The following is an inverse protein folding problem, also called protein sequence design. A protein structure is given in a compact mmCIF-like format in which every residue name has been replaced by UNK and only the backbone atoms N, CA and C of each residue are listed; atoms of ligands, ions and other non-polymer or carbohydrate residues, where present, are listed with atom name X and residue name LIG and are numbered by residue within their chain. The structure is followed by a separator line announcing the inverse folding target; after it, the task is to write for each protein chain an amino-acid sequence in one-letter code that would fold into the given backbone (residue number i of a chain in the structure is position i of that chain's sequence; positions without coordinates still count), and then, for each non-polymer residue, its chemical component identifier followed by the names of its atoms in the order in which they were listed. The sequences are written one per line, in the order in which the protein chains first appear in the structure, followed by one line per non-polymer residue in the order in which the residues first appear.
data_IF_295687335761
#
_entry.id   IF_295687335761
#
_cell.length_a   1.000
_cell.length_b   1.000
_cell.length_c   1.000
_cell.angle_alpha   90.00
_cell.angle_beta   90.00
_cell.angle_gamma   90.00
#
_symmetry.space_group_name_H-M   'P 1'
#
loop_
_entity.id
_entity.type
_entity.pdbx_description
1 polymer ?
#
# COMPACT_ATOMS: atom_id res chain seq x y z
N UNK A 1 -6.90 142.92 -45.75
CA UNK A 1 -6.27 143.26 -44.21
C UNK A 1 -6.85 142.76 -43.03
N UNK A 2 -7.68 143.30 -42.27
CA UNK A 2 -8.43 143.05 -40.96
C UNK A 2 -9.13 141.75 -40.76
N UNK A 3 -9.84 141.47 -41.86
CA UNK A 3 -10.63 139.86 -41.64
C UNK A 3 -9.35 138.61 -42.10
N UNK A 4 -8.37 139.06 -43.29
CA UNK A 4 -7.38 138.16 -43.01
C UNK A 4 -6.32 137.66 -41.83
N UNK A 5 -5.92 138.69 -41.11
CA UNK A 5 -5.54 138.80 -39.98
C UNK A 5 -6.07 138.24 -38.61
N UNK A 6 -7.57 138.18 -38.86
CA UNK A 6 -8.47 137.40 -37.71
C UNK A 6 -8.28 136.15 -38.57
N UNK A 7 -8.61 135.79 -39.46
CA UNK A 7 -8.39 134.21 -40.22
C UNK A 7 -7.21 133.69 -39.84
N UNK A 8 -6.19 134.23 -39.82
CA UNK A 8 -4.82 133.78 -39.97
C UNK A 8 -4.68 133.38 -38.31
N UNK A 9 -5.10 134.10 -37.53
CA UNK A 9 -4.64 134.18 -35.83
C UNK A 9 -5.93 132.86 -35.79
N UNK A 10 -6.82 132.95 -36.32
CA UNK A 10 -7.55 131.73 -36.23
C UNK A 10 -7.27 130.49 -36.03
N UNK A 11 -6.38 130.57 -37.61
CA UNK A 11 -5.34 129.06 -38.17
C UNK A 11 -4.36 128.67 -36.92
N UNK A 12 -3.89 130.17 -36.37
CA UNK A 12 -2.81 130.10 -35.76
C UNK A 12 -3.21 129.03 -34.59
N UNK A 13 -4.31 129.72 -33.98
CA UNK A 13 -4.60 129.81 -32.60
C UNK A 13 -5.06 127.78 -33.01
N UNK A 14 -5.64 127.05 -34.30
CA UNK A 14 -6.25 125.64 -34.19
C UNK A 14 -4.83 125.21 -34.09
N UNK A 15 -3.92 125.55 -34.88
CA UNK A 15 -2.54 124.96 -34.71
C UNK A 15 -2.45 125.00 -33.63
N UNK A 16 -1.95 125.30 -32.59
CA UNK A 16 -1.53 125.50 -31.57
C UNK A 16 -2.26 124.52 -30.55
N UNK A 17 -3.63 124.83 -31.07
CA UNK A 17 -4.39 123.40 -30.20
C UNK A 17 -3.78 121.94 -30.79
N UNK A 18 -4.01 121.85 -31.94
CA UNK A 18 -3.59 120.42 -31.82
C UNK A 18 -2.42 120.00 -31.60
N UNK A 19 -1.52 121.04 -32.03
CA UNK A 19 0.08 120.66 -31.33
C UNK A 19 0.21 120.16 -30.37
N UNK A 20 -0.47 120.71 -29.14
CA UNK A 20 -0.59 120.72 -27.68
C UNK A 20 -1.21 119.31 -27.70
N UNK A 21 -2.34 119.28 -28.55
CA UNK A 21 -3.32 117.62 -28.39
C UNK A 21 -1.79 116.55 -28.86
N UNK A 22 -1.30 116.88 -29.86
CA UNK A 22 -0.33 116.01 -30.58
C UNK A 22 1.08 115.56 -29.56
N UNK A 23 1.35 116.98 -28.92
CA UNK A 23 2.17 116.42 -27.54
C UNK A 23 1.81 115.44 -27.06
N UNK A 24 0.68 115.76 -26.08
CA UNK A 24 -0.18 114.99 -25.28
C UNK A 24 -0.22 113.41 -25.28
N UNK A 25 -0.85 113.19 -26.90
CA UNK A 25 -0.85 111.94 -27.58
C UNK A 25 0.41 111.34 -27.40
N UNK A 26 1.23 112.09 -27.88
CA UNK A 26 3.19 111.88 -28.22
C UNK A 26 3.71 111.11 -26.54
N UNK A 27 3.17 112.18 -25.55
CA UNK A 27 3.62 111.44 -24.18
C UNK A 27 2.74 110.06 -24.02
N UNK A 28 1.77 110.10 -23.95
CA UNK A 28 0.92 108.99 -23.62
C UNK A 28 1.63 107.76 -24.55
N UNK A 29 1.45 108.09 -25.79
CA UNK A 29 1.88 106.74 -26.57
C UNK A 29 3.27 106.34 -26.43
N UNK A 30 4.43 107.44 -25.60
CA UNK A 30 5.84 107.52 -25.37
C UNK A 30 5.58 106.33 -23.76
N UNK A 31 4.76 106.86 -23.42
CA UNK A 31 5.01 106.07 -21.81
C UNK A 31 4.52 104.72 -21.72
N UNK A 32 3.29 104.47 -23.09
CA UNK A 32 2.54 103.24 -23.27
C UNK A 32 3.79 101.93 -24.12
N UNK A 33 4.89 102.83 -24.73
CA UNK A 33 5.60 101.96 -25.58
C UNK A 33 6.89 101.83 -24.01
N UNK A 34 6.98 102.37 -23.29
CA UNK A 34 8.65 102.00 -21.90
C UNK A 34 7.43 100.62 -21.38
N UNK A 35 6.39 101.07 -20.62
CA UNK A 35 5.82 100.29 -20.27
C UNK A 35 5.27 98.36 -20.99
N UNK A 36 5.12 98.79 -22.34
CA UNK A 36 5.25 97.58 -23.34
C UNK A 36 6.53 96.95 -23.54
N UNK A 37 7.87 97.43 -23.59
CA UNK A 37 8.65 97.34 -23.38
C UNK A 37 9.40 96.71 -21.86
N UNK A 38 9.16 97.22 -20.69
CA UNK A 38 9.42 96.39 -19.44
C UNK A 38 8.52 95.00 -19.78
N UNK A 39 7.25 95.10 -19.87
CA UNK A 39 6.31 93.61 -19.63
C UNK A 39 7.26 92.88 -20.93
N UNK A 40 7.92 93.62 -21.57
CA UNK A 40 8.28 92.52 -23.09
C UNK A 40 9.64 92.02 -22.30
N UNK A 41 10.11 92.61 -21.29
CA UNK A 41 11.77 92.46 -21.08
C UNK A 41 11.21 91.66 -19.62
N UNK A 42 10.26 91.28 -18.86
CA UNK A 42 9.74 90.75 -17.55
C UNK A 42 9.49 89.44 -18.26
N UNK A 43 8.97 89.45 -19.67
CA UNK A 43 8.08 88.24 -20.35
C UNK A 43 9.46 86.91 -20.94
N UNK A 44 10.35 87.66 -21.48
CA UNK A 44 11.91 87.63 -22.22
C UNK A 44 12.04 86.59 -20.92
N UNK A 45 12.37 87.32 -19.89
CA UNK A 45 13.25 86.58 -17.96
C UNK A 45 12.66 85.57 -18.23
N UNK A 46 11.13 85.44 -17.76
CA UNK A 46 10.37 84.15 -17.24
C UNK A 46 10.35 83.32 -18.32
N UNK A 47 10.27 83.39 -19.82
CA UNK A 47 10.88 82.38 -20.98
C UNK A 47 11.99 81.62 -21.08
N UNK A 48 13.36 82.75 -20.54
CA UNK A 48 14.51 82.21 -20.31
C UNK A 48 14.50 81.16 -18.96
N UNK A 49 13.89 81.62 -18.16
CA UNK A 49 13.84 80.93 -17.19
C UNK A 49 13.26 79.21 -16.72
N UNK A 50 12.59 79.91 -17.54
CA UNK A 50 11.16 78.25 -18.01
C UNK A 50 12.28 77.39 -19.19
N UNK A 51 12.32 77.78 -19.93
CA UNK A 51 13.32 77.49 -21.00
C UNK A 51 14.78 76.41 -20.20
N UNK A 52 15.43 77.24 -19.24
CA UNK A 52 16.12 76.11 -18.42
C UNK A 52 15.87 75.39 -17.08
N UNK A 53 14.73 75.29 -16.85
CA UNK A 53 13.89 74.44 -15.86
C UNK A 53 13.60 73.55 -16.89
N UNK A 54 12.75 73.55 -18.23
CA UNK A 54 12.77 72.42 -19.01
C UNK A 54 13.66 71.97 -19.43
N UNK A 55 14.90 72.23 -19.61
CA UNK A 55 15.71 71.19 -20.26
C UNK A 55 16.53 70.53 -18.58
N UNK A 56 16.46 71.18 -17.62
CA UNK A 56 16.51 70.47 -16.63
C UNK A 56 15.85 69.29 -16.44
N UNK A 57 14.25 69.12 -16.22
CA UNK A 57 13.51 68.48 -16.33
C UNK A 57 13.92 67.45 -17.25
N UNK A 58 14.15 67.66 -18.81
CA UNK A 58 14.39 66.96 -19.49
C UNK A 58 15.28 66.04 -18.94
N UNK A 59 16.72 66.16 -18.15
CA UNK A 59 17.65 65.45 -17.93
C UNK A 59 17.44 64.63 -16.91
N UNK A 60 16.81 65.11 -15.68
CA UNK A 60 16.20 64.26 -14.78
C UNK A 60 15.05 63.17 -14.90
N UNK A 61 14.46 63.68 -16.01
CA UNK A 61 13.39 62.04 -16.54
C UNK A 61 14.12 61.25 -17.68
N UNK A 62 15.25 61.71 -18.55
CA UNK A 62 15.98 60.59 -18.40
C UNK A 62 16.75 59.88 -18.16
N UNK A 63 17.71 60.01 -16.98
CA UNK A 63 18.13 60.13 -15.62
C UNK A 63 17.22 58.90 -15.21
N UNK A 64 16.08 59.36 -14.91
CA UNK A 64 14.86 57.95 -14.35
C UNK A 64 14.18 57.16 -14.90
N UNK A 65 14.21 57.12 -16.35
CA UNK A 65 14.13 56.22 -17.69
C UNK A 65 14.87 55.37 -17.32
N UNK A 66 16.79 55.94 -17.54
CA UNK A 66 17.32 54.44 -17.13
C UNK A 66 17.45 53.54 -16.27
N UNK A 67 16.86 54.49 -14.67
CA UNK A 67 16.92 53.55 -13.29
C UNK A 67 15.89 52.86 -13.64
N UNK A 68 14.30 53.19 -13.97
CA UNK A 68 13.30 52.54 -14.53
C UNK A 68 13.69 51.14 -15.23
N UNK A 69 14.37 51.42 -16.42
CA UNK A 69 14.61 50.13 -17.34
C UNK A 69 15.57 49.28 -16.64
N UNK A 70 16.92 49.40 -15.84
CA UNK A 70 17.52 48.60 -14.83
C UNK A 70 16.45 47.99 -13.78
N UNK A 71 16.03 48.71 -13.15
CA UNK A 71 14.82 47.93 -12.24
C UNK A 71 13.83 46.90 -12.74
N UNK A 72 13.63 46.86 -14.01
CA UNK A 72 12.70 46.35 -14.64
C UNK A 72 13.37 45.14 -15.30
N UNK A 73 14.80 45.26 -15.52
CA UNK A 73 15.36 44.01 -16.37
C UNK A 73 16.09 43.56 -14.89
N UNK A 74 16.23 43.95 -13.35
CA UNK A 74 16.68 43.24 -12.63
C UNK A 74 15.03 42.56 -11.80
N UNK A 75 14.25 42.86 -12.11
CA UNK A 75 13.37 42.28 -11.86
C UNK A 75 12.47 40.97 -12.32
N UNK A 76 13.04 41.29 -13.38
CA UNK A 76 12.58 40.06 -14.78
C UNK A 76 14.02 38.75 -14.32
N UNK A 77 14.87 39.69 -14.29
CA UNK A 77 16.13 38.55 -13.50
C UNK A 77 16.00 37.57 -12.41
N UNK A 78 14.99 38.01 -10.79
CA UNK A 78 14.99 38.00 -9.81
C UNK A 78 13.52 37.25 -10.16
N UNK A 79 12.61 37.37 -10.46
CA UNK A 79 11.56 36.39 -11.05
C UNK A 79 11.91 35.25 -11.57
N UNK A 80 13.11 35.39 -12.97
CA UNK A 80 13.62 33.87 -13.32
C UNK A 80 14.18 33.07 -12.30
N UNK A 81 15.25 33.47 -11.77
CA UNK A 81 16.05 33.06 -10.48
C UNK A 81 15.05 32.43 -9.36
N UNK A 82 13.78 32.92 -9.25
CA UNK A 82 12.76 32.69 -8.41
C UNK A 82 12.34 31.12 -8.68
N UNK A 83 11.83 31.51 -10.58
CA UNK A 83 11.43 30.34 -10.65
C UNK A 83 12.14 28.91 -10.46
N UNK A 84 13.19 29.63 -11.46
CA UNK A 84 14.71 28.09 -11.11
C UNK A 84 14.33 27.70 -9.81
N UNK A 85 14.40 28.22 -9.05
CA UNK A 85 14.52 27.92 -7.40
C UNK A 85 13.04 26.76 -6.79
N UNK A 86 11.93 27.34 -7.57
CA UNK A 86 11.05 26.54 -7.33
C UNK A 86 11.09 25.56 -8.12
N UNK A 87 11.15 25.33 -9.15
CA UNK A 87 11.34 23.81 -10.03
C UNK A 87 12.62 23.51 -9.58
N UNK A 88 13.92 23.75 -9.07
CA UNK A 88 14.94 22.57 -8.26
C UNK A 88 14.27 22.36 -7.31
N UNK A 89 12.93 22.89 -6.25
CA UNK A 89 12.31 22.35 -5.13
C UNK A 89 11.80 21.39 -5.47
N UNK A 90 10.77 21.48 -6.58
CA UNK A 90 10.15 20.44 -7.48
C UNK A 90 10.61 19.09 -8.04
N UNK A 91 11.93 19.16 -8.41
CA UNK A 91 12.74 18.44 -8.92
C UNK A 91 13.23 17.38 -8.29
N UNK A 92 13.55 17.86 -6.40
CA UNK A 92 14.08 17.25 -5.88
C UNK A 92 13.13 16.58 -5.15
N UNK A 93 11.62 16.66 -5.31
CA UNK A 93 10.40 16.32 -4.52
C UNK A 93 10.52 17.24 -3.03
N UNK A 94 10.90 18.27 -3.04
CA UNK A 94 10.71 19.10 -1.90
C UNK A 94 9.41 19.70 -1.79
N UNK A 95 8.49 20.15 -0.41
CA UNK A 95 7.68 20.58 -0.44
C UNK A 95 7.82 21.61 0.82
N UNK A 96 7.31 22.76 1.06
CA UNK A 96 6.99 23.73 1.37
C UNK A 96 6.30 23.74 2.50
N UNK A 97 6.87 23.34 3.74
CA UNK A 97 5.61 23.18 4.61
C UNK A 97 6.19 24.06 6.28
N UNK A 98 4.91 24.46 5.99
CA UNK A 98 4.82 25.94 7.39
C UNK A 98 3.60 26.12 7.68
N UNK A 99 3.65 26.85 8.69
CA UNK A 99 1.84 27.34 9.21
C UNK A 99 1.27 27.76 7.81
N UNK A 100 0.19 26.88 7.58
CA UNK A 100 -1.06 28.20 7.02
C UNK A 100 -1.72 29.32 7.36
N UNK A 101 -1.60 30.31 7.83
CA UNK A 101 -2.47 31.19 8.12
C UNK A 101 -4.43 30.20 7.18
N UNK A 102 -4.62 29.79 8.06
CA UNK A 102 -6.28 29.90 7.71
C UNK A 102 -6.91 31.18 7.87
N UNK A 103 -6.23 32.40 7.20
CA UNK A 103 -7.04 33.60 7.43
C UNK A 103 -6.51 34.26 5.74
N UNK A 104 -7.15 34.64 5.10
CA UNK A 104 -7.29 35.43 4.23
C UNK A 104 -6.56 36.61 4.67
N UNK A 105 -5.23 36.64 3.42
CA UNK A 105 -4.44 37.88 3.17
C UNK A 105 -5.55 38.90 3.09
N UNK A 106 -5.97 39.12 4.23
CA UNK A 106 -6.24 40.73 3.80
C UNK A 106 -5.41 41.49 3.55
N UNK A 107 -5.37 41.45 2.30
CA UNK A 107 -4.12 43.02 2.08
C UNK A 107 -5.27 44.13 2.15
N UNK A 108 -5.05 45.10 3.07
CA UNK A 108 -5.90 46.05 3.08
C UNK A 108 -5.48 46.96 2.39
N UNK A 109 -6.68 46.83 1.64
CA UNK A 109 -7.04 47.86 0.45
C UNK A 109 -6.98 49.25 0.82
N UNK A 110 -5.81 49.74 1.38
CA UNK A 110 -5.67 50.75 1.58
C UNK A 110 -6.56 51.82 0.49
N UNK A 111 -7.21 52.62 1.05
CA UNK A 111 -7.54 53.71 0.59
C UNK A 111 -6.89 54.35 -0.73
N UNK A 112 -7.38 54.74 -1.58
CA UNK A 112 -5.94 55.22 -3.04
C UNK A 112 -5.78 56.28 -2.71
N UNK A 113 -5.96 57.11 -1.73
CA UNK A 113 -5.73 58.48 -0.82
C UNK A 113 -4.35 58.81 -0.42
N UNK A 114 -3.39 57.96 0.63
CA UNK A 114 -2.36 57.88 0.77
C UNK A 114 -0.86 57.01 0.50
N UNK A 115 -0.62 57.51 -0.67
CA UNK A 115 0.51 56.92 -1.60
C UNK A 115 2.12 57.52 -1.11
N UNK A 116 1.86 58.86 -0.34
CA UNK A 116 3.03 59.32 -0.84
C UNK A 116 3.66 59.29 0.84
N UNK A 117 3.60 58.20 1.88
CA UNK A 117 4.26 58.54 3.06
C UNK A 117 5.24 57.79 3.43
N UNK A 118 5.21 56.17 2.55
CA UNK A 118 6.55 55.61 3.39
C UNK A 118 7.48 54.61 1.64
N UNK A 119 7.89 55.21 1.16
CA UNK A 119 8.75 55.20 -0.15
C UNK A 119 10.15 54.48 0.92
N UNK A 120 10.79 54.61 1.86
CA UNK A 120 12.41 55.03 2.41
C UNK A 120 12.30 53.93 3.06
N UNK A 121 11.44 53.11 3.61
CA UNK A 121 11.78 51.66 4.74
C UNK A 121 11.80 50.66 3.61
N UNK A 122 13.02 50.18 3.09
CA UNK A 122 13.43 48.98 2.40
C UNK A 122 13.56 47.85 3.78
N UNK A 123 13.73 47.85 4.95
CA UNK A 123 13.87 46.57 5.59
C UNK A 123 12.98 45.84 5.22
N UNK A 124 13.63 44.49 5.21
CA UNK A 124 13.51 43.58 4.68
C UNK A 124 12.21 43.25 6.29
N UNK A 125 10.85 42.69 5.60
CA UNK A 125 9.45 42.35 6.34
C UNK A 125 9.95 40.91 7.23
N UNK A 126 9.90 41.10 8.68
CA UNK A 126 10.18 39.82 9.26
C UNK A 126 8.69 39.27 8.48
N UNK A 127 9.31 37.91 8.06
CA UNK A 127 8.46 36.72 7.46
C UNK A 127 7.80 36.42 8.87
N UNK A 128 6.48 36.38 8.91
CA UNK A 128 6.21 36.38 10.69
C UNK A 128 6.10 34.46 10.29
N UNK A 129 6.10 33.91 9.38
CA UNK A 129 5.39 31.88 9.49
C UNK A 129 7.42 31.65 9.01
N UNK A 130 7.48 30.83 9.92
CA UNK A 130 8.25 30.25 9.61
C UNK A 130 8.18 28.58 8.76
N UNK A 131 8.60 28.44 7.42
CA UNK A 131 8.50 27.99 6.17
C UNK A 131 9.65 27.00 6.10
N UNK A 132 9.25 25.51 6.13
CA UNK A 132 10.52 25.24 5.78
C UNK A 132 10.66 23.84 4.46
N UNK A 133 11.48 23.29 3.97
CA UNK A 133 11.46 22.56 2.64
C UNK A 133 11.58 21.08 3.66
N UNK A 134 10.73 20.23 3.41
CA UNK A 134 10.80 18.73 3.67
C UNK A 134 10.68 18.27 2.21
N UNK A 135 11.06 16.53 2.49
CA UNK A 135 10.65 15.48 1.32
C UNK A 135 9.02 15.40 1.81
N UNK A 136 8.88 14.92 0.23
CA UNK A 136 7.03 14.49 0.29
C UNK A 136 7.36 13.46 1.18
N UNK A 137 8.38 12.37 1.42
CA UNK A 137 7.17 11.30 2.66
C UNK A 137 8.17 11.92 4.02
N UNK A 138 8.95 13.00 4.40
CA UNK A 138 8.93 13.41 5.80
C UNK A 138 7.48 14.43 5.81
N UNK A 139 6.98 15.28 4.67
CA UNK A 139 5.68 15.82 4.62
C UNK A 139 4.45 14.85 5.08
N UNK A 140 4.46 13.71 4.40
CA UNK A 140 3.41 12.47 4.80
C UNK A 140 3.17 12.35 5.57
N UNK A 141 4.56 11.37 6.39
CA UNK A 141 4.38 11.50 7.65
C UNK A 141 4.30 12.22 8.76
N UNK A 142 4.30 13.52 8.57
CA UNK A 142 3.82 14.10 9.49
C UNK A 142 2.51 15.10 9.20
N UNK A 143 1.90 14.56 8.45
CA UNK A 143 0.75 14.64 7.62
C UNK A 143 -0.22 13.83 8.36
N UNK A 144 -0.08 12.60 8.32
CA UNK A 144 -0.38 11.23 9.05
C UNK A 144 -0.79 11.29 10.17
N UNK A 145 -0.29 12.55 11.28
CA UNK A 145 -0.19 12.76 12.62
C UNK A 145 -1.37 13.44 12.92
N UNK A 146 -1.92 12.75 13.79
CA UNK A 146 -3.71 13.37 14.32
C UNK A 146 -3.61 14.79 14.84
N UNK A 147 -2.74 15.80 14.31
CA UNK A 147 -2.65 16.87 14.93
C UNK A 147 -2.42 18.44 13.72
N UNK A 148 -3.72 19.04 13.91
CA UNK A 148 -3.76 19.82 12.67
C UNK A 148 -2.87 21.15 13.28
N UNK A 149 -2.13 20.92 14.39
CA UNK A 149 -1.60 21.74 14.68
C UNK A 149 0.23 22.60 14.08
N UNK A 150 0.74 23.43 14.61
CA UNK A 150 2.28 23.69 14.17
C UNK A 150 2.93 22.72 14.00
N UNK A 151 3.98 22.65 12.58
CA UNK A 151 5.50 22.04 12.24
C UNK A 151 5.90 21.19 13.57
N UNK A 152 6.11 22.14 14.69
CA UNK A 152 7.19 22.21 16.02
C UNK A 152 6.38 21.02 16.51
N UNK A 153 4.92 21.06 16.87
CA UNK A 153 3.94 20.67 17.63
C UNK A 153 3.89 19.28 16.91
N UNK A 154 4.02 18.98 15.40
CA UNK A 154 4.23 17.49 14.75
C UNK A 154 5.36 16.90 15.52
N UNK A 155 6.32 17.34 15.06
CA UNK A 155 7.42 17.00 15.38
C UNK A 155 7.77 16.24 16.43
N UNK A 156 7.16 17.10 17.92
CA UNK A 156 7.46 17.37 19.08
C UNK A 156 6.62 15.78 19.23
N UNK A 157 5.24 15.48 18.65
CA UNK A 157 4.18 14.53 18.94
C UNK A 157 4.87 13.07 18.16
N UNK A 158 5.49 13.10 16.97
CA UNK A 158 6.23 12.05 16.37
C UNK A 158 7.71 11.61 17.57
N UNK A 159 8.01 12.46 17.87
CA UNK A 159 8.89 12.27 18.95
C UNK A 159 8.83 11.27 20.01
N UNK A 160 7.64 12.27 20.85
CA UNK A 160 6.86 11.01 21.97
C UNK A 160 6.21 9.93 21.30
N UNK A 161 5.65 9.54 20.36
CA UNK A 161 5.37 8.49 19.70
C UNK A 161 6.67 7.14 19.60
N UNK A 162 7.60 8.21 19.08
CA UNK A 162 8.79 6.77 18.66
C UNK A 162 9.74 6.62 20.29
N UNK A 163 9.38 7.42 20.80
CA UNK A 163 9.82 7.37 22.69
C UNK A 163 8.70 6.32 23.18
N UNK A 164 7.59 6.43 23.38
CA UNK A 164 6.82 5.36 23.46
C UNK A 164 7.12 3.85 23.05
N UNK A 165 7.41 3.58 21.46
CA UNK A 165 7.48 2.64 20.41
C UNK A 165 8.57 1.98 21.56
N UNK A 166 9.82 2.70 21.24
CA UNK A 166 11.43 2.56 21.90
C UNK A 166 11.23 2.17 23.73
N UNK A 167 10.11 2.52 24.54
CA UNK A 167 9.93 2.05 25.59
C UNK A 167 8.96 0.73 25.92
N UNK A 168 8.11 0.46 25.16
CA UNK A 168 7.68 -1.06 24.63
C UNK A 168 8.58 -1.93 24.01
N UNK A 169 9.24 -1.47 23.27
CA UNK A 169 10.60 -2.59 22.82
C UNK A 169 11.64 -2.78 23.71
N UNK A 170 11.62 -2.00 24.95
CA UNK A 170 12.70 -2.46 25.56
C UNK A 170 11.96 -3.04 26.92
N UNK A 171 10.31 -2.89 27.09
CA UNK A 171 9.84 -4.01 27.97
C UNK A 171 9.81 -5.71 27.56
N UNK A 172 9.41 -5.46 26.35
CA UNK A 172 9.12 -6.67 25.51
C UNK A 172 10.55 -7.38 25.55
N UNK A 173 11.72 -6.70 25.48
CA UNK A 173 12.89 -7.76 25.61
C UNK A 173 12.93 -7.69 27.00
N UNK A 174 13.06 -7.51 28.19
CA UNK A 174 12.81 -7.62 28.98
C UNK A 174 12.25 -8.80 29.60
N UNK A 175 11.09 -8.76 29.29
CA UNK A 175 9.86 -9.82 29.60
C UNK A 175 10.30 -11.23 29.15
N UNK A 176 10.48 -11.21 27.42
CA UNK A 176 11.46 -11.99 26.73
C UNK A 176 12.81 -12.57 28.08
N UNK A 177 13.78 -11.46 28.57
CA UNK A 177 15.06 -12.14 29.15
C UNK A 177 14.24 -12.96 30.42
N UNK A 178 13.50 -12.59 30.57
CA UNK A 178 13.36 -12.89 32.46
C UNK A 178 12.77 -14.41 31.98
N UNK A 179 11.46 -14.12 30.95
CA UNK A 179 11.28 -15.67 30.51
C UNK A 179 12.12 -16.45 29.98
N UNK A 180 12.88 -16.26 28.89
CA UNK A 180 14.52 -17.11 29.29
C UNK A 180 15.23 -17.78 30.77
N UNK A 181 15.16 -16.88 31.46
CA UNK A 181 15.63 -16.81 32.63
C UNK A 181 14.73 -17.86 33.59
N UNK A 182 12.94 -17.45 33.08
CA UNK A 182 12.51 -18.44 33.98
C UNK A 182 12.39 -19.84 33.47
N UNK A 183 12.46 -20.35 32.18
CA UNK A 183 13.11 -21.63 31.86
C UNK A 183 14.16 -22.01 31.86
N UNK A 184 15.05 -21.18 31.87
CA UNK A 184 16.70 -21.75 32.53
C UNK A 184 16.75 -22.02 33.93
N UNK A 185 15.73 -21.48 34.65
CA UNK A 185 15.74 -21.73 36.26
C UNK A 185 14.92 -22.89 36.31
N UNK A 186 13.81 -23.06 35.66
CA UNK A 186 13.08 -24.20 35.19
C UNK A 186 14.09 -25.30 34.72
N UNK A 187 14.72 -25.50 34.01
CA UNK A 187 15.72 -26.88 33.59
C UNK A 187 17.00 -26.99 34.87
N UNK A 188 17.09 -25.69 35.80
CA UNK A 188 18.05 -25.89 36.50
C UNK A 188 17.81 -26.30 37.74
N UNK A 189 16.50 -26.27 38.37
CA UNK A 189 15.44 -26.90 39.30
C UNK A 189 14.89 -28.33 39.56
N UNK A 190 15.75 -28.87 38.56
CA UNK A 190 15.57 -30.44 38.45
C UNK A 190 14.19 -31.39 38.84
N UNK A 191 13.32 -30.77 39.20
CA UNK A 191 11.87 -30.89 39.01
C UNK A 191 11.42 -31.01 37.76
N UNK A 192 12.08 -30.89 36.83
CA UNK A 192 11.96 -31.59 34.98
C UNK A 192 12.65 -32.67 35.35
N UNK A 193 14.09 -32.29 35.69
CA UNK A 193 14.70 -33.75 35.42
C UNK A 193 14.33 -34.86 36.58
N UNK A 194 13.96 -34.84 37.40
CA UNK A 194 12.76 -36.00 38.23
C UNK A 194 11.94 -36.64 37.74
N UNK A 195 10.82 -35.64 37.25
CA UNK A 195 9.43 -35.58 36.26
C UNK A 195 9.53 -36.36 34.97
N UNK A 196 10.73 -35.93 34.28
CA UNK A 196 11.23 -36.41 33.35
C UNK A 196 12.04 -38.19 33.20
N UNK A 197 12.84 -38.02 34.46
CA UNK A 197 13.25 -39.38 34.78
C UNK A 197 12.14 -40.62 35.47
N UNK A 198 10.93 -39.85 35.86
CA UNK A 198 10.09 -41.26 36.05
C UNK A 198 8.95 -41.26 35.03
N UNK A 199 8.76 -40.30 34.24
CA UNK A 199 8.47 -40.26 32.79
C UNK A 199 9.52 -41.29 31.76
N UNK A 200 10.39 -41.14 31.91
CA UNK A 200 11.06 -42.29 31.41
C UNK A 200 11.00 -43.64 31.94
N UNK A 201 10.97 -43.84 32.78
CA UNK A 201 10.49 -44.97 33.89
C UNK A 201 9.41 -45.79 33.13
N UNK A 202 8.04 -45.16 33.67
CA UNK A 202 7.13 -45.57 33.06
C UNK A 202 7.00 -46.03 31.40
N UNK A 203 7.51 -45.36 30.72
CA UNK A 203 7.94 -45.17 29.00
C UNK A 203 8.82 -46.69 29.04
N UNK A 204 9.70 -46.93 29.64
CA UNK A 204 10.31 -48.02 30.02
C UNK A 204 9.65 -49.24 30.50
N UNK A 205 9.04 -49.14 31.16
CA UNK A 205 7.60 -50.11 31.62
C UNK A 205 6.86 -51.02 30.67
N UNK A 206 5.80 -49.74 29.93
CA UNK A 206 5.30 -49.83 28.49
C UNK A 206 6.39 -50.45 27.86
N UNK A 207 7.12 -49.76 26.98
CA UNK A 207 7.78 -50.84 26.08
C UNK A 207 8.28 -52.44 26.71
N UNK A 208 8.49 -52.36 27.60
CA UNK A 208 9.31 -53.70 28.17
C UNK A 208 7.51 -54.62 28.03
N UNK A 209 6.44 -54.23 28.65
CA UNK A 209 5.19 -54.76 28.26
C UNK A 209 4.88 -55.07 26.57
N UNK A 210 4.42 -54.06 26.17
CA UNK A 210 4.85 -54.50 24.86
C UNK A 210 5.48 -55.11 23.49
N UNK A 211 6.80 -55.41 24.43
CA UNK A 211 7.90 -56.49 23.98
C UNK A 211 7.52 -57.99 24.51
N UNK A 212 7.07 -57.95 25.62
CA UNK A 212 6.68 -59.28 25.98
C UNK A 212 4.84 -59.66 25.48
N UNK A 213 4.39 -58.74 25.30
CA UNK A 213 2.87 -58.80 24.34
C UNK A 213 3.05 -59.62 23.23
N UNK A 214 4.41 -58.93 22.59
CA UNK A 214 4.71 -59.14 21.08
C UNK A 214 5.20 -60.52 20.87
N UNK A 215 6.53 -61.16 21.82
CA UNK A 215 6.16 -62.19 21.78
C UNK A 215 5.39 -63.86 22.13
N UNK A 216 4.70 -62.87 23.01
CA UNK A 216 3.51 -63.91 23.18
C UNK A 216 2.20 -63.93 21.63
N UNK A 217 2.21 -62.96 21.50
CA UNK A 217 1.42 -63.10 19.99
C UNK A 217 1.89 -63.63 18.79
N UNK A 218 3.51 -63.62 18.61
CA UNK A 218 4.13 -64.22 17.76
C UNK A 218 3.97 -66.01 17.97
N UNK A 219 4.03 -66.40 19.35
CA UNK A 219 4.04 -67.47 19.96
C UNK A 219 2.12 -68.21 19.47
N UNK A 220 1.78 -67.30 19.91
CA UNK A 220 -0.04 -67.64 19.73
C UNK A 220 -0.18 -68.01 18.35
N UNK A 221 0.44 -67.13 17.34
CA UNK A 221 0.27 -67.16 16.20
C UNK A 221 1.22 -68.22 15.30
N UNK A 222 2.37 -68.86 15.68
CA UNK A 222 2.78 -69.80 15.69
C UNK A 222 1.68 -71.17 15.65
N UNK A 223 1.54 -71.56 16.76
CA UNK A 223 0.40 -72.19 17.85
C UNK A 223 -1.02 -72.32 16.64
N UNK A 224 -1.44 -71.13 16.07
CA UNK A 224 -2.91 -71.11 15.55
C UNK A 224 -2.01 -71.77 14.23
N UNK A 225 -1.44 -71.28 13.49
CA UNK A 225 -0.41 -71.64 12.07
C UNK A 225 -0.69 -73.54 11.83
N UNK A 226 0.09 -73.61 13.19
CA UNK A 226 -0.15 -75.07 13.66
C UNK A 226 -1.40 -76.06 13.52
N UNK A 227 -2.38 -75.58 14.53
CA UNK A 227 -3.19 -75.90 14.74
C UNK A 227 -4.18 -76.41 12.83
N UNK A 228 -4.14 -74.99 12.67
CA UNK A 228 -4.81 -74.76 10.97
C UNK A 228 -4.37 -76.02 10.26
N UNK A 229 -3.27 -76.44 10.28
CA UNK A 229 -2.12 -76.98 9.03
C UNK A 229 -2.68 -78.54 9.97
N UNK A 230 -3.14 -78.78 11.08
CA UNK A 230 -3.56 -79.84 11.73
C UNK A 230 -4.89 -80.16 11.40
N UNK A 231 -5.86 -79.70 11.17
CA UNK A 231 -7.24 -78.92 11.11
C UNK A 231 -7.58 -79.60 9.33
N UNK A 232 -6.64 -79.14 8.85
CA UNK A 232 -6.93 -79.42 6.94
C UNK A 232 -6.25 -80.87 6.78
N UNK A 233 -5.83 -81.40 7.15
CA UNK A 233 -5.27 -82.50 7.50
C UNK A 233 -5.88 -83.49 7.35
N UNK A 234 -6.58 -83.17 8.98
CA UNK A 234 -8.26 -84.21 9.45
C UNK A 234 -9.53 -84.20 8.83
N UNK A 235 -9.35 -82.72 8.35
CA UNK A 235 -10.41 -82.74 7.18
C UNK A 235 -10.03 -83.38 6.15
N UNK A 236 -9.28 -83.44 5.60
CA UNK A 236 -8.67 -84.15 4.55
C UNK A 236 -8.66 -85.93 4.36
N UNK A 237 -8.31 -86.22 5.61
CA UNK A 237 -8.26 -87.84 6.19
C UNK A 237 -9.97 -88.03 6.05
N UNK A 238 -10.49 -87.45 6.84
CA UNK A 238 -12.57 -87.34 6.92
C UNK A 238 -12.87 -87.54 5.36
N UNK A 239 -12.52 -86.75 4.41
CA UNK A 239 -12.80 -86.72 3.05
C UNK A 239 -13.10 -87.86 2.26
N UNK A 240 -11.27 -88.12 2.68
CA UNK A 240 -10.99 -89.65 1.90
C UNK A 240 -11.39 -91.10 2.63
N UNK A 241 -11.72 -91.10 3.91
CA UNK A 241 -12.39 -92.09 4.41
C UNK A 241 -14.16 -91.94 3.89
N UNK A 242 -14.61 -91.04 3.75
CA UNK A 242 -16.13 -90.71 3.35
C UNK A 242 -16.29 -91.85 1.58
N UNK A 243 -14.92 -90.71 1.66
CA UNK A 243 -15.34 -91.72 -0.27
C UNK A 243 -14.76 -93.11 -0.11
N UNK A 244 -14.24 -93.61 0.64
CA UNK A 244 -13.72 -94.98 0.74
C UNK A 244 -14.90 -95.93 1.12
N UNK A 245 -15.83 -95.23 2.39
CA UNK A 245 -17.23 -96.19 3.12
C UNK A 245 -18.22 -95.96 1.78
N UNK A 246 -17.88 -94.95 0.71
CA UNK A 246 -18.98 -95.12 -0.94
C UNK A 246 -18.77 -95.87 -1.95
N UNK A 247 -17.41 -95.99 -1.47
CA UNK A 247 -17.06 -97.32 -2.63
C UNK A 247 -17.57 -98.64 -1.95
N UNK A 248 -17.29 -98.58 -0.58
CA UNK A 248 -17.52 -100.14 0.00
C UNK A 248 -18.93 -100.62 -0.07
N UNK A 249 -19.48 -99.17 0.16
CA UNK A 249 -20.89 -99.62 0.25
C UNK A 249 -21.58 -99.65 -1.54
N UNK A 250 -21.15 -98.98 -2.58
CA UNK A 250 -21.11 -99.27 -3.94
C UNK A 250 -20.73 -100.93 -4.14
N UNK A 251 -19.59 -101.43 -3.87
CA UNK A 251 -19.07 -102.93 -4.15
C UNK A 251 -19.92 -103.78 -3.43
N UNK A 252 -20.88 -103.44 -2.09
CA UNK A 252 -21.13 -104.16 -1.03
C UNK A 252 -22.31 -104.89 -2.15
N UNK A 253 -23.78 -103.28 -2.57
CA UNK A 253 -24.21 -103.56 -3.30
C UNK A 253 -24.46 -104.27 -4.86
N UNK A 254 -23.01 -104.44 -5.58
CA UNK A 254 -22.77 -105.00 -6.45
C UNK A 254 -22.76 -106.93 -6.13
N UNK A 255 -22.03 -106.82 -5.02
CA UNK A 255 -21.77 -108.31 -4.70
C UNK A 255 -22.97 -108.84 -4.54
N UNK A 256 -23.96 -108.25 -3.75
CA UNK A 256 -24.77 -108.94 -3.41
C UNK A 256 -25.89 -109.25 -4.39
N UNK A 257 -25.97 -107.99 -5.53
CA UNK A 257 -26.93 -108.71 -6.55
C UNK A 257 -26.03 -110.06 -7.42
N UNK A 258 -24.67 -109.77 -7.65
CA UNK A 258 -23.92 -110.92 -7.98
C UNK A 258 -23.92 -112.28 -6.99
N UNK A 259 -24.27 -112.09 -6.14
CA UNK A 259 -24.46 -113.21 -4.95
C UNK A 259 -26.34 -113.93 -5.30
N UNK A 260 -27.11 -112.65 -5.40
CA UNK A 260 -28.71 -113.18 -6.04
C UNK A 260 -28.48 -113.94 -7.25
N UNK A 261 -27.89 -113.26 -8.51
CA UNK A 261 -28.22 -113.93 -9.50
C UNK A 261 -27.42 -115.67 -9.55
N UNK A 262 -26.17 -115.78 -8.80
CA UNK A 262 -25.67 -116.85 -8.82
C UNK A 262 -26.62 -118.10 -7.73
N UNK A 263 -26.93 -117.33 -6.70
CA UNK A 263 -27.84 -118.31 -6.10
C UNK A 263 -29.30 -118.16 -6.97
N UNK A 264 -30.17 -117.66 -7.62
CA UNK A 264 -30.58 -117.76 -9.01
C UNK A 264 -29.87 -119.55 -9.51
N UNK A 265 -29.01 -119.01 -10.43
CA UNK A 265 -28.40 -120.19 -11.24
C UNK A 265 -28.55 -121.59 -10.41
N UNK A 266 -28.23 -121.41 -9.01
CA UNK A 266 -27.83 -122.72 -8.75
C UNK A 266 -28.87 -123.30 -8.40
N UNK A 267 -30.18 -122.82 -7.77
CA UNK A 267 -31.75 -123.14 -7.69
C UNK A 267 -32.39 -123.25 -9.13
N UNK A 268 -31.45 -122.84 -9.80
CA UNK A 268 -32.09 -123.61 -11.32
C UNK A 268 -31.21 -124.89 -12.08
N UNK A 269 -30.10 -124.63 -11.43
CA UNK A 269 -29.22 -126.28 -11.65
C UNK A 269 -29.36 -126.99 -10.59
N UNK A 270 -29.84 -127.07 -9.83
CA UNK A 270 -30.18 -128.07 -8.51
C UNK A 270 -31.69 -128.66 -9.12
N UNK A 271 -32.68 -127.46 -9.02
CA UNK A 271 -34.39 -128.09 -9.91
C UNK A 271 -33.85 -128.83 -10.97
N UNK A 272 -33.09 -128.90 -12.22
CA UNK A 272 -32.91 -129.62 -13.40
C UNK A 272 -32.00 -131.02 -12.46
N UNK A 273 -31.49 -130.57 -11.86
CA UNK A 273 -30.69 -132.08 -11.28
C UNK A 273 -31.00 -132.85 -10.57
N UNK A 274 -32.58 -132.49 -9.79
CA UNK A 274 -33.84 -133.12 -9.02
C UNK A 274 -34.37 -133.76 -10.03
N UNK A 275 -34.47 -132.93 -11.46
CA UNK A 275 -35.61 -133.25 -12.27
C UNK A 275 -34.97 -134.97 -13.42
N UNK A 276 -33.67 -134.31 -13.53
CA UNK A 276 -32.54 -135.90 -14.44
C UNK A 276 -32.59 -136.55 -13.35
N UNK A 277 -31.91 -136.19 -12.20
CA UNK A 277 -31.99 -137.65 -11.13
C UNK A 277 -33.40 -138.64 -10.67
N UNK A 278 -34.57 -137.46 -11.00
CA UNK A 278 -36.22 -138.36 -10.78
C UNK A 278 -36.16 -139.13 -12.24
N UNK A 279 -35.76 -138.54 -13.48
CA UNK A 279 -35.56 -139.66 -14.83
C UNK A 279 -34.76 -140.84 -15.06
N UNK A 280 -33.91 -140.48 -14.00
CA UNK A 280 -32.44 -141.24 -14.09
C UNK A 280 -33.08 -142.81 -13.04
N UNK A 281 -33.79 -142.23 -11.87
CA UNK A 281 -34.29 -143.53 -10.82
C UNK A 281 -35.58 -143.90 -11.56
N UNK A 282 -36.45 -143.36 -12.20
CA UNK A 282 -37.37 -144.22 -12.99
C UNK A 282 -37.28 -145.11 -14.23
N UNK A 283 -35.94 -144.58 -15.35
CA UNK A 283 -35.27 -145.51 -15.79
C UNK A 283 -34.10 -146.41 -15.53
N UNK A 284 -34.00 -146.51 -14.28
CA UNK A 284 -33.54 -147.26 -13.19
C UNK A 284 -34.35 -148.47 -13.03
N UNK A 285 -35.31 -147.91 -12.71
CA UNK A 285 -36.63 -149.01 -11.66
C UNK A 285 -37.20 -149.63 -13.25
N UNK A 286 -37.52 -148.96 -14.30
CA UNK A 286 -38.21 -149.58 -15.83
C UNK A 286 -36.94 -150.73 -15.21
N UNK A 287 -35.37 -150.64 -15.78
CA UNK A 287 -34.58 -151.62 -16.25
C UNK A 287 -34.46 -152.95 -15.30
N UNK A 288 -34.32 -152.52 -13.85
CA UNK A 288 -34.53 -153.45 -13.05
C UNK A 288 -35.77 -154.28 -13.51
N UNK A 289 -36.94 -153.48 -13.14
CA UNK A 289 -38.26 -154.29 -13.69
C UNK A 289 -38.14 -155.23 -15.25
N UNK A 290 -37.33 -155.35 -15.77
CA UNK A 290 -37.26 -156.01 -16.79
C UNK A 290 -36.61 -157.34 -17.29
N UNK A 291 -35.67 -157.09 -15.86
CA UNK A 291 -35.09 -158.78 -15.24
C UNK A 291 -36.11 -159.20 -14.32
#
# INVERSE_FOLDING_TARGET
MRAELKELDEKFRKAMITNAQLDNEKATLTFEVELMKDKYTELEETHTQLSKEHRKKCTEYEQLKKVATKLQEEVKALRALLQERDALIQEYGLVVVGEEENGEADIPVKDEDDEFADMDDLTPRKIAVKKALLSQEAADLLSKGAAQDSLDVRLKKFGEEKKELEDQVRRLKLELEEEKNKNRRRKENGLDYDRQKEQNKTVNEYKFRVQKAEAEVSTLQANVARLDALSARYRTQSEELEKSEEELKSEKRKLQRELRELQQKYDELDSSKNFLQRQYDKMRHDRIGRF
#
